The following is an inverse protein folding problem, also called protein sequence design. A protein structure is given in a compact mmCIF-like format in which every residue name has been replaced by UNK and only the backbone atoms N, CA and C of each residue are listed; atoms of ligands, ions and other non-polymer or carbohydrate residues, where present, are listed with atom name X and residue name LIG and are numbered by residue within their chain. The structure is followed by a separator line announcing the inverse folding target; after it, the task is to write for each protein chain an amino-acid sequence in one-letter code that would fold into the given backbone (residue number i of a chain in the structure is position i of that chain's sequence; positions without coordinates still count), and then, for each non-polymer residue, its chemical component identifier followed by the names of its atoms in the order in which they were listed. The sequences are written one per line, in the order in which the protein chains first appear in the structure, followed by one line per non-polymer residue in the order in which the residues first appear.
data_IF_889527712712
#
_entry.id   IF_889527712712
#
_cell.length_a   1.000
_cell.length_b   1.000
_cell.length_c   1.000
_cell.angle_alpha   90.00
_cell.angle_beta   90.00
_cell.angle_gamma   90.00
#
_symmetry.space_group_name_H-M   'P 1'
#
loop_
_entity.id
_entity.type
_entity.pdbx_description
1 polymer ?
#
# COMPACT_ATOMS: atom_id res chain seq x y z
N UNK A 1 -24.69 -20.99 11.36
CA UNK A 1 -23.53 -21.09 10.33
C UNK A 1 -22.63 -22.12 11.31
N UNK A 2 -22.16 -22.71 10.24
CA UNK A 2 -21.59 -23.63 10.71
C UNK A 2 -19.93 -23.08 11.23
N UNK A 3 -19.50 -23.65 12.60
CA UNK A 3 -18.85 -22.78 13.25
C UNK A 3 -17.10 -23.25 12.58
N UNK A 4 -17.00 -22.59 11.20
CA UNK A 4 -15.60 -23.29 10.48
C UNK A 4 -14.49 -22.99 11.29
N UNK A 5 -14.21 -21.77 11.99
CA UNK A 5 -13.21 -21.77 12.65
C UNK A 5 -12.86 -22.62 13.61
N UNK A 6 -13.51 -23.52 14.53
CA UNK A 6 -13.44 -24.50 15.75
C UNK A 6 -13.26 -25.43 14.70
N UNK A 7 -13.55 -26.09 13.68
CA UNK A 7 -13.11 -27.05 12.66
C UNK A 7 -12.13 -27.16 12.45
N UNK A 8 -11.14 -26.03 11.81
CA UNK A 8 -10.10 -25.82 11.28
C UNK A 8 -8.93 -25.22 13.12
N UNK A 9 -9.59 -24.88 14.02
CA UNK A 9 -8.75 -24.71 15.29
C UNK A 9 -8.00 -23.14 15.14
N UNK A 10 -8.77 -22.50 14.78
CA UNK A 10 -8.74 -20.96 13.93
C UNK A 10 -9.51 -20.56 15.43
N UNK A 11 -8.66 -19.54 16.37
CA UNK A 11 -8.86 -18.16 16.82
C UNK A 11 -9.94 -17.16 16.12
N UNK A 12 -9.47 -16.82 14.79
CA UNK A 12 -9.98 -16.15 13.96
C UNK A 12 -9.51 -16.18 12.58
N UNK A 13 -10.57 -16.13 11.60
CA UNK A 13 -9.78 -16.30 9.90
C UNK A 13 -9.25 -15.36 9.62
N UNK A 14 -7.76 -15.63 9.34
CA UNK A 14 -6.31 -14.75 9.57
C UNK A 14 -6.55 -13.98 8.01
N UNK A 15 -7.24 -14.66 6.94
CA UNK A 15 -7.52 -14.54 5.45
C UNK A 15 -8.71 -13.24 5.11
N UNK A 16 -9.28 -12.70 6.12
CA UNK A 16 -10.48 -11.44 6.14
C UNK A 16 -9.47 -10.11 6.70
N UNK A 17 -10.05 -9.21 5.88
CA UNK A 17 -9.73 -8.07 6.27
C UNK A 17 -9.97 -7.26 7.43
N UNK A 18 -10.64 -7.63 8.07
CA UNK A 18 -10.83 -6.89 9.40
C UNK A 18 -10.84 -7.98 10.67
N UNK A 19 -9.49 -9.11 10.39
CA UNK A 19 -8.98 -10.06 10.79
C UNK A 19 -7.76 -9.10 11.84
N UNK A 20 -7.38 -9.72 12.94
CA UNK A 20 -6.17 -9.15 13.84
C UNK A 20 -4.88 -8.98 12.35
N UNK A 21 -4.04 -8.35 12.86
CA UNK A 21 -3.15 -8.09 11.58
C UNK A 21 -1.95 -9.09 11.90
N UNK A 22 -1.71 -10.19 10.83
CA UNK A 22 -0.67 -10.67 11.02
C UNK A 22 0.09 -10.35 9.92
N UNK A 23 1.03 -9.80 10.33
CA UNK A 23 2.50 -9.29 9.52
C UNK A 23 3.30 -10.60 9.20
N UNK A 24 3.76 -10.63 7.81
CA UNK A 24 4.46 -11.34 7.65
C UNK A 24 5.53 -10.95 6.71
N UNK A 25 6.68 -10.63 7.29
CA UNK A 25 7.62 -10.67 6.79
C UNK A 25 8.45 -11.39 5.52
N UNK A 26 8.63 -10.49 4.19
CA UNK A 26 9.00 -11.21 3.17
C UNK A 26 9.66 -10.59 2.27
N UNK A 27 10.53 -10.94 1.16
CA UNK A 27 11.78 -10.16 0.70
C UNK A 27 11.48 -9.02 0.41
N UNK A 28 10.36 -9.02 -0.63
CA UNK A 28 9.61 -7.46 -0.55
C UNK A 28 9.26 -6.61 0.24
N UNK A 29 9.04 -6.98 1.18
CA UNK A 29 8.39 -6.10 2.35
C UNK A 29 9.65 -5.36 3.24
N UNK A 30 10.38 -6.56 3.33
CA UNK A 30 12.01 -5.85 3.94
C UNK A 30 12.44 -4.96 2.61
N UNK A 31 13.29 -5.21 1.73
CA UNK A 31 12.94 -4.17 -0.04
C UNK A 31 12.28 -2.73 0.22
N UNK A 32 10.85 -3.17 0.55
CA UNK A 32 10.16 -1.74 0.58
C UNK A 32 10.72 -0.82 1.84
N UNK A 33 10.73 -1.60 3.12
CA UNK A 33 11.14 -1.14 4.21
C UNK A 33 11.95 -0.08 3.77
N UNK A 34 13.43 -0.78 3.75
CA UNK A 34 14.69 -0.27 3.76
C UNK A 34 15.18 0.77 2.28
N UNK A 35 14.09 1.08 1.60
CA UNK A 35 13.75 2.23 0.39
C UNK A 35 12.69 3.28 1.22
N UNK A 36 11.66 2.84 1.98
CA UNK A 36 11.33 3.81 2.89
C UNK A 36 11.82 4.34 3.30
N UNK A 37 13.02 3.62 4.10
CA UNK A 37 13.50 4.11 5.21
C UNK A 37 14.78 5.19 4.66
N UNK A 38 15.27 4.93 3.65
CA UNK A 38 16.08 5.67 2.88
C UNK A 38 15.22 7.15 2.00
N UNK A 39 14.26 6.45 1.91
CA UNK A 39 13.23 8.38 1.68
C UNK A 39 13.14 9.08 2.86
N UNK A 40 13.22 8.40 4.13
CA UNK A 40 12.67 9.34 5.14
C UNK A 40 14.75 10.06 5.51
N UNK A 41 15.10 9.57 5.64
CA UNK A 41 16.49 10.09 5.42
C UNK A 41 16.98 11.29 4.18
N UNK A 42 16.65 11.19 3.03
CA UNK A 42 16.90 12.02 1.95
C UNK A 42 16.06 12.85 1.80
N UNK A 43 14.41 12.45 2.07
CA UNK A 43 13.50 13.50 1.93
C UNK A 43 13.15 13.49 0.40
N UNK A 44 12.59 14.47 -0.22
CA UNK A 44 12.35 14.10 -1.77
C UNK A 44 11.31 13.16 -1.93
N UNK A 45 10.48 13.17 -3.19
CA UNK A 45 9.54 12.24 -4.05
C UNK A 45 10.53 10.75 -3.66
N UNK A 46 9.35 9.65 -3.42
CA UNK A 46 9.06 7.99 -3.50
C UNK A 46 7.85 7.82 -4.65
N UNK A 47 8.45 7.01 -5.39
CA UNK A 47 7.51 6.25 -5.91
C UNK A 47 7.40 4.76 -5.30
N UNK A 48 6.19 4.09 -4.87
CA UNK A 48 6.01 3.01 -4.73
C UNK A 48 4.75 2.30 -5.56
N UNK A 49 5.20 1.61 -6.88
CA UNK A 49 3.95 0.73 -7.89
C UNK A 49 4.07 -0.49 -7.52
N UNK A 50 2.72 -1.13 -8.09
CA UNK A 50 3.12 -2.75 -8.09
C UNK A 50 1.81 -3.02 -8.50
N UNK A 51 1.36 -4.23 -8.67
CA UNK A 51 -0.40 -4.38 -9.44
C UNK A 51 -1.53 -4.65 -7.68
N UNK A 52 -2.78 -4.19 -8.38
CA UNK A 52 -3.43 -4.22 -7.06
C UNK A 52 -3.44 -5.80 -6.13
N UNK A 53 -3.27 -5.52 -4.71
CA UNK A 53 -3.02 -6.41 -3.53
C UNK A 53 -2.18 -7.13 -3.43
N UNK A 54 -0.45 -6.75 -3.91
CA UNK A 54 0.92 -6.99 -3.41
C UNK A 54 0.83 -6.52 -1.97
N UNK A 55 0.40 -5.60 -1.63
CA UNK A 55 0.28 -5.15 -0.33
C UNK A 55 1.21 -3.47 0.05
N UNK A 56 1.02 -2.76 -1.13
CA UNK A 56 1.73 -1.71 -0.90
C UNK A 56 1.17 -0.58 0.25
N UNK A 57 -0.10 -0.67 0.50
CA UNK A 57 -1.15 0.72 1.17
C UNK A 57 -0.46 -0.62 3.07
N UNK A 58 -0.30 -1.83 3.04
CA UNK A 58 0.18 -2.19 4.68
C UNK A 58 1.65 -2.14 4.80
N UNK A 59 2.65 -2.45 3.45
CA UNK A 59 3.65 -1.98 3.47
C UNK A 59 3.86 -0.36 4.50
N UNK A 60 3.18 0.77 3.42
CA UNK A 60 3.33 2.01 3.91
C UNK A 60 2.31 2.53 4.69
N UNK A 61 1.87 1.68 5.70
CA UNK A 61 1.27 1.64 6.68
C UNK A 61 2.30 1.53 7.53
N UNK A 62 2.66 0.52 7.87
CA UNK A 62 4.09 0.10 9.13
C UNK A 62 5.19 1.06 8.85
N UNK A 63 5.53 1.21 7.52
CA UNK A 63 6.15 2.79 7.82
C UNK A 63 6.04 3.75 8.15
N UNK A 64 4.91 4.04 7.89
CA UNK A 64 3.99 5.48 8.43
C UNK A 64 4.12 5.25 9.90
N UNK A 65 3.84 3.90 10.49
CA UNK A 65 3.74 3.96 12.14
C UNK A 65 5.16 3.74 13.04
N UNK A 66 5.77 3.61 12.17
CA UNK A 66 7.41 3.36 12.61
C UNK A 66 7.81 4.71 12.56
N UNK A 67 7.56 6.19 11.66
CA UNK A 67 7.76 6.77 11.79
C UNK A 67 7.60 8.14 13.27
N UNK A 68 8.57 8.59 14.15
CA UNK A 68 9.10 9.25 15.11
C UNK A 68 7.50 10.44 14.99
N UNK A 69 6.21 10.82 15.85
CA UNK A 69 5.46 11.61 15.43
C UNK A 69 6.28 13.73 16.11
N UNK A 70 7.32 13.01 16.43
CA UNK A 70 8.22 14.51 17.13
C UNK A 70 9.04 14.73 15.49
N UNK A 71 9.23 14.00 15.11
CA UNK A 71 9.89 14.67 13.98
C UNK A 71 9.52 14.24 12.23
N UNK A 72 8.07 13.42 12.27
CA UNK A 72 7.60 13.25 11.04
C UNK A 72 6.02 14.05 11.04
N UNK A 73 5.43 14.73 10.75
CA UNK A 73 3.94 14.93 10.31
C UNK A 73 3.32 13.98 9.27
N UNK A 74 2.61 13.41 9.30
CA UNK A 74 2.45 12.46 8.15
C UNK A 74 0.41 12.89 7.67
N UNK A 75 0.52 13.17 6.51
CA UNK A 75 -0.78 12.79 5.77
C UNK A 75 -0.76 12.12 5.01
N UNK A 76 -2.23 11.47 4.86
CA UNK A 76 -2.45 10.63 3.97
C UNK A 76 -3.66 10.74 3.17
N UNK A 77 -3.71 10.64 1.85
CA UNK A 77 -4.23 11.37 0.98
C UNK A 77 -4.52 10.30 -0.35
N UNK A 78 -6.08 10.04 0.07
CA UNK A 78 -6.70 8.68 -1.17
C UNK A 78 -7.53 9.05 -1.94
N UNK A 79 -7.79 10.36 -2.40
CA UNK A 79 -8.65 10.93 -3.66
C UNK A 79 -7.81 11.27 -4.65
N UNK A 80 -7.83 10.75 -5.34
CA UNK A 80 -7.03 10.81 -6.84
C UNK A 80 -7.51 11.33 -7.96
N UNK A 81 -8.83 11.13 -8.25
CA UNK A 81 -10.29 11.76 -9.12
C UNK A 81 -10.62 13.22 -9.26
N UNK A 82 -9.54 13.69 -8.28
CA UNK A 82 -10.10 15.60 -8.06
C UNK A 82 -9.68 16.14 -9.22
N UNK A 83 -10.38 17.55 -9.06
CA UNK A 83 -10.01 18.53 -10.16
C UNK A 83 -8.38 18.91 -9.25
N UNK A 84 -8.14 20.03 -10.08
CA UNK A 84 -6.34 20.51 -9.45
C UNK A 84 -6.95 21.77 -8.12
N UNK A 85 -7.78 22.40 -8.13
CA UNK A 85 -8.35 23.09 -7.24
C UNK A 85 -8.41 22.27 -5.42
N UNK A 86 -8.93 21.01 -5.94
CA UNK A 86 -10.40 19.94 -4.59
C UNK A 86 -8.50 19.62 -4.52
N UNK A 87 -7.46 19.07 -5.51
CA UNK A 87 -6.38 18.83 -4.75
C UNK A 87 -5.73 19.03 -3.71
N UNK A 88 -5.58 20.95 -4.14
CA UNK A 88 -4.68 21.62 -3.54
C UNK A 88 -5.68 21.84 -2.17
N UNK A 89 -6.67 21.77 -1.91
CA UNK A 89 -7.67 22.19 -0.43
C UNK A 89 -7.25 20.82 0.54
N UNK A 90 -7.17 19.54 -0.76
CA UNK A 90 -7.26 18.53 0.14
C UNK A 90 -6.24 18.63 0.41
N UNK A 91 -5.16 18.96 -0.10
CA UNK A 91 -3.21 18.67 0.59
C UNK A 91 -3.37 19.99 1.71
N UNK A 92 -3.93 21.31 1.63
CA UNK A 92 -4.20 21.82 2.78
C UNK A 92 -4.80 21.29 4.17
N UNK A 93 -5.77 20.63 3.72
CA UNK A 93 -6.66 20.08 5.16
C UNK A 93 -5.72 18.89 5.33
N UNK A 94 -4.69 18.46 4.97
CA UNK A 94 -4.09 17.74 5.32
C UNK A 94 -2.62 17.69 6.12
N UNK A 95 -2.78 18.98 6.01
CA UNK A 95 -1.43 19.79 6.55
C UNK A 95 -2.26 20.55 7.54
N UNK A 96 -3.38 20.70 7.88
CA UNK A 96 -3.99 21.47 9.45
C UNK A 96 -4.57 23.19 8.58
N UNK A 97 -4.68 23.23 7.55
CA UNK A 97 -4.69 24.42 6.54
C UNK A 97 -5.82 24.88 6.17
N UNK A 98 -6.59 25.51 6.95
CA UNK A 98 -7.90 25.90 6.23
C UNK A 98 -8.29 26.79 4.68
N UNK A 99 -8.19 25.93 3.80
CA UNK A 99 -7.83 26.41 2.54
C UNK A 99 -8.95 27.55 1.64
N UNK A 100 -7.99 28.70 1.30
CA UNK A 100 -8.28 30.12 0.92
C UNK A 100 -9.51 29.66 -0.25
N UNK A 101 -10.02 30.62 -0.97
CA UNK A 101 -10.50 30.42 -2.08
C UNK A 101 -10.35 30.27 -3.79
N UNK A 102 -9.08 30.80 -3.85
CA UNK A 102 -7.80 31.29 -5.21
C UNK A 102 -6.66 30.29 -4.79
N UNK A 103 -6.25 29.49 -6.04
CA UNK A 103 -5.50 28.52 -5.79
C UNK A 103 -4.73 29.03 -5.84
N UNK A 104 -3.91 30.07 -6.11
CA UNK A 104 -2.49 30.66 -5.96
C UNK A 104 -2.14 31.32 -4.57
N UNK A 105 -3.45 31.41 -3.22
CA UNK A 105 -3.26 31.86 -1.82
C UNK A 105 -2.91 30.30 -1.05
N UNK A 106 -3.97 29.36 -1.56
CA UNK A 106 -3.52 27.77 -1.10
C UNK A 106 -2.19 27.37 -1.42
N UNK A 107 -1.98 27.63 -3.00
CA UNK A 107 -0.38 27.34 -2.94
C UNK A 107 0.57 28.28 -1.75
N UNK A 108 0.54 29.41 -1.79
CA UNK A 108 1.35 29.93 -0.78
C UNK A 108 1.33 29.49 0.75
N UNK A 109 0.25 29.00 1.21
CA UNK A 109 -0.38 28.60 2.37
C UNK A 109 0.41 27.13 2.76
N UNK A 110 0.17 26.62 1.59
CA UNK A 110 0.46 25.40 1.57
C UNK A 110 2.12 25.25 1.89
N UNK A 111 2.97 25.79 0.99
CA UNK A 111 4.51 26.55 1.12
C UNK A 111 5.01 26.30 2.31
N UNK A 112 4.15 27.53 2.61
CA UNK A 112 4.36 28.41 4.00
C UNK A 112 4.15 27.16 5.24
N UNK A 113 3.51 26.65 5.35
CA UNK A 113 3.15 25.70 6.41
C UNK A 113 4.38 24.53 5.86
N UNK A 114 4.68 24.14 5.17
CA UNK A 114 5.56 23.03 4.91
C UNK A 114 7.03 23.82 5.46
N UNK A 115 7.26 25.06 5.48
CA UNK A 115 8.75 25.67 5.82
C UNK A 115 8.41 25.83 7.09
N UNK A 116 7.67 26.26 7.58
CA UNK A 116 7.17 26.55 9.03
C UNK A 116 7.52 25.06 9.62
N UNK A 117 7.01 24.19 9.57
CA UNK A 117 6.99 22.41 9.91
C UNK A 117 8.77 22.21 10.03
N UNK A 118 8.97 22.22 8.87
CA UNK A 118 10.87 22.12 8.33
C UNK A 118 11.92 22.55 9.00
N UNK A 119 11.56 23.98 9.07
CA UNK A 119 12.32 24.82 9.32
C UNK A 119 11.94 25.03 10.87
N UNK A 120 11.14 26.03 11.34
CA UNK A 120 11.30 26.80 12.69
C UNK A 120 10.85 25.30 13.47
N UNK A 121 10.26 24.17 13.50
CA UNK A 121 9.29 23.23 14.03
C UNK A 121 10.34 22.04 13.90
N UNK A 122 10.84 21.78 13.02
CA UNK A 122 12.16 20.81 12.73
C UNK A 122 11.28 19.43 12.45
N UNK A 123 9.60 19.35 12.26
CA UNK A 123 8.96 18.33 12.09
C UNK A 123 9.47 18.30 10.25
N UNK A 124 9.57 16.85 9.57
CA UNK A 124 9.38 16.53 8.14
C UNK A 124 8.02 16.79 8.13
N UNK A 125 7.26 17.33 7.28
CA UNK A 125 5.86 16.59 6.44
C UNK A 125 6.34 15.16 5.86
N UNK A 126 5.36 14.51 6.03
CA UNK A 126 5.25 13.56 4.93
C UNK A 126 3.84 13.65 4.13
N UNK A 127 3.60 13.51 3.02
CA UNK A 127 2.44 13.74 2.20
C UNK A 127 2.35 12.09 1.62
N UNK A 128 1.83 11.19 1.54
CA UNK A 128 1.54 10.08 1.35
C UNK A 128 0.36 10.29 0.21
N UNK A 129 0.14 9.88 -1.08
CA UNK A 129 -0.64 9.91 -2.05
C UNK A 129 -1.12 8.32 -2.39
N UNK A 130 -1.77 7.81 -2.38
CA UNK A 130 -2.38 6.48 -2.76
C UNK A 130 -3.14 6.91 -4.05
N UNK A 131 -3.30 5.32 -4.74
CA UNK A 131 -3.97 5.64 -5.96
C UNK A 131 -3.36 6.97 -6.98
N UNK A 132 -2.07 7.46 -6.98
CA UNK A 132 -1.63 8.05 -7.75
C UNK A 132 -1.53 8.05 -9.28
N UNK A 133 -1.92 6.85 -9.66
CA UNK A 133 -2.10 6.66 -10.79
C UNK A 133 -2.78 7.08 -11.70
N UNK A 134 -3.79 7.03 -10.71
CA UNK A 134 -5.45 8.34 -11.09
C UNK A 134 -5.58 9.98 -11.18
N UNK A 135 -4.35 10.37 -11.02
CA UNK A 135 -4.03 11.79 -10.99
C UNK A 135 -4.11 12.04 -12.25
N UNK A 136 -4.26 13.24 -12.92
CA UNK A 136 -4.41 14.11 -13.89
C UNK A 136 -2.56 14.63 -13.96
N UNK A 137 -2.37 14.44 -15.46
CA UNK A 137 -1.13 15.21 -15.99
C UNK A 137 -1.25 16.87 -14.89
N UNK A 138 -2.27 17.51 -14.96
CA UNK A 138 -1.93 18.73 -14.32
C UNK A 138 -1.32 18.89 -12.81
N UNK A 139 -1.94 17.91 -11.86
CA UNK A 139 -2.26 17.88 -10.83
C UNK A 139 -0.15 17.14 -10.43
N UNK A 140 0.14 16.44 -11.61
CA UNK A 140 1.52 15.90 -11.34
C UNK A 140 2.32 16.98 -11.56
N UNK A 141 2.22 18.09 -12.47
CA UNK A 141 2.85 19.19 -12.50
C UNK A 141 2.55 20.07 -12.06
N UNK A 142 1.36 20.20 -10.90
CA UNK A 142 1.30 21.62 -10.14
C UNK A 142 2.21 20.53 -9.08
N UNK A 143 2.11 19.73 -8.43
CA UNK A 143 3.29 18.89 -7.51
C UNK A 143 4.49 19.70 -7.37
N UNK A 144 5.12 19.58 -8.89
CA UNK A 144 6.36 19.93 -8.88
C UNK A 144 6.86 21.79 -8.67
N UNK A 145 5.62 22.22 -8.74
CA UNK A 145 5.71 23.75 -8.22
C UNK A 145 5.45 24.01 -6.55
N UNK A 146 4.61 22.80 -6.05
CA UNK A 146 4.74 22.91 -5.17
C UNK A 146 5.92 22.40 -4.28
N UNK A 147 6.52 21.92 -4.51
CA UNK A 147 7.36 21.31 -3.72
C UNK A 147 8.96 21.62 -4.44
N UNK A 148 8.93 23.26 -5.02
CA UNK A 148 9.99 23.60 -5.75
C UNK A 148 10.39 24.82 -4.35
N UNK A 149 11.29 24.19 -3.32
CA UNK A 149 11.80 25.43 -2.26
C UNK A 149 13.40 25.51 -2.35
N UNK A 150 13.09 26.75 -2.09
CA UNK A 150 14.75 27.61 -1.93
C UNK A 150 15.54 27.67 -3.61
N UNK A 151 14.56 27.82 -4.55
CA UNK A 151 15.32 27.53 -5.89
C UNK A 151 15.91 25.96 -5.98
N UNK A 152 15.16 24.88 -5.62
CA UNK A 152 15.43 23.90 -5.89
C UNK A 152 17.08 23.70 -4.57
N UNK A 153 16.87 23.66 -4.18
CA UNK A 153 18.30 23.57 -3.50
C UNK A 153 17.80 22.72 -2.16
N UNK A 154 16.48 22.76 -2.13
CA UNK A 154 16.65 21.85 -0.52
C UNK A 154 14.90 21.14 -0.71
N UNK A 155 15.11 20.07 -0.53
CA UNK A 155 13.69 18.88 -0.22
C UNK A 155 13.52 19.46 1.52
N UNK A 156 12.19 19.77 1.27
CA UNK A 156 11.73 20.42 2.73
C UNK A 156 10.69 19.42 3.11
N UNK A 157 10.51 18.51 2.41
CA UNK A 157 8.90 17.75 2.76
C UNK A 157 9.42 16.27 1.83
N UNK A 158 8.43 15.38 2.27
CA UNK A 158 8.61 13.74 1.53
C UNK A 158 7.41 13.66 1.21
N UNK A 159 7.30 13.16 -0.35
CA UNK A 159 5.98 12.62 -1.09
C UNK A 159 6.25 11.16 -1.13
N UNK A 160 5.07 10.52 -0.88
CA UNK A 160 5.06 9.45 -1.41
C UNK A 160 4.26 8.83 -2.37
N UNK A 161 3.91 9.16 -3.51
CA UNK A 161 3.17 8.67 -4.65
C UNK A 161 3.28 6.77 -4.91
N UNK A 162 1.86 6.58 -4.72
CA UNK A 162 1.41 4.66 -4.70
C UNK A 162 0.52 5.19 -5.41
N UNK A 163 0.77 3.88 -6.62
CA UNK A 163 -0.05 3.73 -7.48
C UNK A 163 0.37 2.16 -8.13
N UNK A 164 -0.07 2.36 -9.34
CA UNK A 164 0.15 1.03 -10.15
C UNK A 164 0.71 1.40 -11.18
N UNK A 165 1.42 0.69 -11.58
CA UNK A 165 2.76 0.30 -13.03
C UNK A 165 2.19 1.28 -13.83
N UNK A 166 1.00 1.72 -14.40
CA UNK A 166 0.94 2.97 -15.18
C UNK A 166 1.69 4.10 -14.40
N UNK A 167 1.76 4.89 -13.45
CA UNK A 167 2.09 5.51 -12.34
C UNK A 167 3.82 5.82 -13.43
N UNK A 168 4.46 4.82 -13.20
CA UNK A 168 5.74 4.94 -14.33
C UNK A 168 5.59 4.71 -15.70
N UNK A 169 4.42 4.68 -16.61
CA UNK A 169 4.73 5.14 -18.07
C UNK A 169 3.97 6.24 -18.02
N UNK A 170 3.17 7.02 -17.02
CA UNK A 170 2.59 8.11 -17.13
C UNK A 170 4.26 9.13 -16.52
N UNK A 171 4.38 8.63 -15.74
CA UNK A 171 5.52 10.19 -15.07
C UNK A 171 6.91 9.81 -16.82
N UNK A 172 6.71 8.94 -16.95
CA UNK A 172 7.97 8.24 -18.17
C UNK A 172 7.46 9.39 -19.62
N UNK A 173 6.23 10.01 -19.49
CA UNK A 173 6.51 10.84 -20.28
C UNK A 173 7.05 12.32 -20.59
N UNK A 174 7.88 12.99 -21.63
CA UNK A 174 8.80 14.46 -21.61
C UNK A 174 8.37 15.31 -20.75
N UNK A 175 6.44 15.77 -20.53
CA UNK A 175 5.92 16.60 -20.01
C UNK A 175 6.42 16.94 -18.64
N UNK A 176 6.32 15.38 -17.86
CA UNK A 176 6.77 15.02 -16.07
C UNK A 176 8.65 14.84 -16.06
N UNK A 177 9.17 15.56 -17.22
CA UNK A 177 10.63 15.31 -16.60
C UNK A 177 11.20 16.13 -15.60
N UNK A 178 10.95 17.27 -15.48
CA UNK A 178 11.11 17.66 -14.37
C UNK A 178 10.39 17.57 -12.48
N UNK A 179 9.55 16.45 -12.90
CA UNK A 179 9.37 16.10 -11.87
C UNK A 179 10.00 14.72 -11.51
N UNK A 180 10.19 13.72 -12.88
CA UNK A 180 11.28 12.87 -12.65
C UNK A 180 12.31 12.76 -11.97
N UNK A 181 13.30 14.36 -12.46
CA UNK A 181 14.26 14.18 -12.19
C UNK A 181 14.28 14.56 -10.21
N UNK A 182 13.23 14.88 -9.65
CA UNK A 182 13.11 14.84 -8.42
C UNK A 182 12.92 13.77 -7.67
N UNK A 183 12.78 12.51 -7.92
CA UNK A 183 12.34 11.25 -7.82
C UNK A 183 13.63 10.91 -7.11
N UNK A 184 14.17 10.64 -6.10
CA UNK A 184 14.99 10.02 -4.93
C UNK A 184 15.09 8.25 -4.70
N UNK A 185 13.25 8.22 -5.41
CA UNK A 185 13.34 6.54 -5.15
C UNK A 185 11.96 5.95 -5.88
N UNK A 186 12.31 5.15 -6.73
CA UNK A 186 11.26 4.48 -7.53
C UNK A 186 11.43 2.94 -7.11
N UNK A 187 10.01 2.25 -6.87
CA UNK A 187 10.25 0.83 -6.87
C UNK A 187 8.88 0.48 -6.77
N UNK A 188 9.00 -0.54 -7.78
CA UNK A 188 8.02 -1.67 -8.18
C UNK A 188 8.21 -2.53 -7.38
N UNK A 189 7.29 -3.14 -6.65
CA UNK A 189 6.66 -4.09 -5.50
C UNK A 189 6.40 -5.38 -6.41
N UNK A 190 6.89 -6.53 -6.41
CA UNK A 190 6.56 -7.45 -7.50
C UNK A 190 5.60 -8.49 -6.10
N UNK A 191 5.04 -9.88 -6.73
CA UNK A 191 4.04 -10.47 -5.95
C UNK A 191 5.31 -11.29 -5.00
N UNK A 192 4.48 -11.90 -4.37
CA UNK A 192 5.12 -13.21 -3.66
C UNK A 192 5.57 -14.27 -4.31
N UNK A 193 6.98 -14.66 -4.09
CA UNK A 193 6.90 -16.36 -4.54
C UNK A 193 6.57 -17.30 -4.48
N UNK A 194 6.83 -18.62 -5.07
CA UNK A 194 6.26 -19.71 -4.91
C UNK A 194 6.42 -19.84 -2.98
N UNK A 195 7.53 -19.82 -2.71
CA UNK A 195 8.09 -20.39 -1.41
C UNK A 195 7.78 -19.40 -0.05
N UNK A 196 7.80 -17.80 -0.67
CA UNK A 196 7.06 -16.94 0.34
C UNK A 196 5.52 -17.37 0.25
N UNK A 197 5.01 -17.48 -0.58
CA UNK A 197 3.45 -17.90 -0.56
C UNK A 197 3.14 -18.92 0.30
N UNK A 198 4.00 -20.16 0.00
CA UNK A 198 3.81 -20.86 1.30
C UNK A 198 3.81 -20.85 2.55
N UNK A 199 5.39 -20.13 2.66
CA UNK A 199 5.48 -19.31 4.07
C UNK A 199 4.23 -18.46 4.71
N UNK A 200 4.00 -17.62 3.48
CA UNK A 200 2.35 -16.82 3.27
C UNK A 200 1.45 -17.53 4.60
N UNK A 201 0.95 -18.80 4.06
CA UNK A 201 -0.34 -18.98 4.59
C UNK A 201 -0.01 -20.10 5.41
N UNK A 202 1.04 -20.44 5.40
CA UNK A 202 1.36 -21.12 6.92
C UNK A 202 1.07 -20.45 8.15
N UNK A 203 2.08 -19.20 7.75
CA UNK A 203 2.34 -18.42 9.24
C UNK A 203 1.05 -17.43 9.17
N UNK A 204 0.18 -17.36 8.03
CA UNK A 204 -1.61 -16.66 8.64
C UNK A 204 -1.92 -17.44 9.33
N UNK A 205 -2.26 -18.94 9.35
CA UNK A 205 -2.81 -20.10 9.89
C UNK A 205 -2.16 -20.33 11.83
N UNK A 206 -0.84 -20.01 11.27
CA UNK A 206 -0.25 -20.56 12.75
C UNK A 206 -0.75 -18.97 13.90
N UNK A 207 -0.66 -17.94 13.32
CA UNK A 207 -0.72 -16.30 13.45
C UNK A 207 -2.23 -16.46 14.13
N UNK A 208 -2.96 -17.04 13.61
CA UNK A 208 -4.72 -17.58 13.86
C UNK A 208 -4.87 -18.77 14.78
N UNK A 209 -3.81 -19.33 15.31
CA UNK A 209 -3.75 -20.93 16.26
C UNK A 209 -3.94 -21.74 15.76
N UNK A 210 -3.93 -21.88 14.82
CA UNK A 210 -3.80 -23.33 14.07
C UNK A 210 -2.89 -23.90 13.82
N UNK A 211 -2.63 -25.08 14.63
CA UNK A 211 -1.94 -26.37 14.98
C UNK A 211 -1.52 -27.09 13.83
N UNK A 212 -3.07 -27.32 13.16
CA UNK A 212 -3.26 -28.48 12.23
C UNK A 212 -2.42 -28.19 10.83
N UNK A 213 -1.97 -29.11 9.81
CA UNK A 213 -1.92 -28.38 8.36
C UNK A 213 -3.30 -28.74 7.55
N UNK A 214 -3.72 -27.43 7.73
CA UNK A 214 -5.62 -27.49 7.04
C UNK A 214 -5.07 -27.43 5.40
N UNK A 215 -4.31 -26.70 4.77
CA UNK A 215 -4.40 -26.86 3.28
C UNK A 215 -3.12 -27.98 2.81
N UNK A 216 -3.69 -29.18 2.02
CA UNK A 216 -2.66 -29.88 1.88
C UNK A 216 -1.80 -29.24 0.48
N UNK A 217 -0.40 -29.92 0.32
CA UNK A 217 0.54 -29.25 -0.03
C UNK A 217 0.22 -29.04 -1.90
N UNK A 218 -0.32 -29.77 -2.44
CA UNK A 218 -1.23 -29.71 -3.52
C UNK A 218 -2.39 -28.52 -3.81
N UNK A 219 -2.81 -28.39 -2.64
CA UNK A 219 -4.30 -27.44 -2.32
C UNK A 219 -3.32 -25.91 -2.48
N UNK A 220 -2.30 -25.82 -1.37
CA UNK A 220 -1.40 -24.26 -1.54
C UNK A 220 -0.68 -24.50 -2.79
N UNK A 221 -0.03 -25.42 -3.48
CA UNK A 221 0.33 -25.18 -4.97
C UNK A 221 -0.64 -24.39 -5.72
N UNK A 222 -2.25 -25.32 -5.75
CA UNK A 222 -3.02 -24.58 -6.40
C UNK A 222 -3.57 -22.84 -6.28
N UNK A 223 -3.63 -22.75 -4.91
CA UNK A 223 -3.96 -21.05 -4.59
C UNK A 223 -2.88 -20.47 -5.17
N UNK A 224 -1.71 -20.55 -4.68
CA UNK A 224 -0.37 -20.17 -5.06
C UNK A 224 -0.34 -19.32 -6.94
N UNK A 225 -0.56 -20.77 -7.55
CA UNK A 225 -0.77 -20.78 -8.99
C UNK A 225 -1.91 -20.02 -9.26
N UNK A 226 -3.24 -19.97 -8.65
CA UNK A 226 -4.38 -18.96 -8.89
C UNK A 226 -4.02 -17.46 -8.98
N UNK A 227 -3.31 -17.13 -7.51
CA UNK A 227 -3.00 -15.90 -7.08
C UNK A 227 -2.16 -15.47 -7.83
N UNK A 228 -1.25 -15.96 -8.47
CA UNK A 228 0.39 -15.17 -9.42
C UNK A 228 0.41 -14.78 -8.30
N UNK A 229 0.81 -14.77 -7.05
CA UNK A 229 1.79 -14.18 -5.93
C UNK A 229 1.09 -13.04 -5.57
N UNK A 230 -0.05 -12.79 -5.76
CA UNK A 230 -0.80 -11.67 -5.06
C UNK A 230 -1.63 -11.97 -3.30
N UNK A 231 -0.87 -11.38 -2.84
CA UNK A 231 -1.41 -11.67 -1.24
C UNK A 231 -2.86 -11.46 -1.32
N UNK A 232 -3.74 -10.52 -1.67
CA UNK A 232 -4.86 -10.46 -1.59
C UNK A 232 -5.92 -11.46 -2.33
N UNK A 233 -5.26 -12.02 -3.25
CA UNK A 233 -6.07 -13.32 -4.00
C UNK A 233 -5.66 -14.88 -3.25
N UNK A 234 -4.29 -14.82 -2.77
CA UNK A 234 -4.29 -16.09 -1.47
C UNK A 234 -5.31 -15.67 -0.54
N UNK A 235 -5.50 -14.66 -0.05
CA UNK A 235 -6.40 -14.78 0.93
C UNK A 235 -7.98 -14.89 0.71
N UNK A 236 -8.41 -14.35 -0.34
CA UNK A 236 -9.53 -14.38 -1.48
C UNK A 236 -9.98 -15.86 -1.46
N UNK A 237 -8.30 -16.69 -2.01
CA UNK A 237 -8.87 -18.10 -2.41
C UNK A 237 -8.92 -19.01 -0.87
N UNK A 238 -8.27 -18.32 0.11
CA UNK A 238 -8.01 -19.52 1.08
C UNK A 238 -9.19 -19.06 1.86
N UNK A 239 -10.13 -17.77 2.06
CA UNK A 239 -11.05 -17.50 2.99
C UNK A 239 -12.28 -18.14 2.41
N UNK A 240 -12.43 -18.43 1.07
CA UNK A 240 -12.89 -19.08 -0.06
C UNK A 240 -13.03 -20.59 0.58
N UNK A 241 -12.18 -21.26 0.17
CA UNK A 241 -11.78 -22.65 0.31
C UNK A 241 -11.79 -23.06 1.70
N UNK A 242 -11.57 -22.34 2.99
CA UNK A 242 -12.16 -23.06 4.40
C UNK A 242 -13.77 -22.82 4.46
N UNK A 243 -14.41 -22.23 3.58
CA UNK A 243 -16.00 -21.65 3.89
C UNK A 243 -16.52 -23.19 3.06
N UNK A 244 -15.99 -23.69 1.64
CA UNK A 244 -16.36 -24.38 0.93
C UNK A 244 -15.79 -25.79 1.71
N UNK A 245 -15.08 -25.75 2.33
CA UNK A 245 -14.34 -27.33 3.15
C UNK A 245 -15.27 -27.45 4.18
N UNK A 246 -15.34 -26.60 4.98
CA UNK A 246 -16.64 -26.76 6.50
C UNK A 246 -17.89 -26.93 5.54
N UNK A 247 -18.64 -26.49 4.86
CA UNK A 247 -19.82 -26.74 3.90
C UNK A 247 -19.71 -28.27 4.02
N UNK A 248 -19.06 -29.11 3.42
CA UNK A 248 -18.76 -30.22 3.52
C UNK A 248 -18.37 -31.56 4.16
N UNK A 249 -17.89 -30.96 5.49
CA UNK A 249 -17.78 -31.59 6.62
C UNK A 249 -16.14 -32.04 6.51
N UNK A 250 -15.13 -31.38 5.63
CA UNK A 250 -13.85 -31.82 5.51
C UNK A 250 -12.81 -31.26 6.42
N UNK A 251 -11.58 -31.91 7.09
CA UNK A 251 -10.83 -31.33 8.04
C UNK A 251 -9.65 -30.56 7.16
N UNK A 252 -9.39 -31.07 6.04
CA UNK A 252 -8.29 -30.70 5.17
C UNK A 252 -8.94 -30.17 4.15
N UNK A 253 -8.07 -29.33 3.17
CA UNK A 253 -8.57 -28.98 2.25
C UNK A 253 -7.47 -28.93 1.06
N UNK A 254 -8.21 -29.98 0.16
CA UNK A 254 -7.41 -30.57 -1.41
C UNK A 254 -7.50 -29.10 -1.94
N UNK A 255 -6.79 -29.80 -3.61
CA UNK A 255 -6.77 -28.71 -4.97
C UNK A 255 -8.32 -28.94 -5.27
N UNK A 256 -9.09 -29.92 -5.30
CA UNK A 256 -10.63 -29.84 -6.29
C UNK A 256 -11.19 -28.60 -5.05
N UNK A 257 -11.51 -28.32 -4.08
CA UNK A 257 -11.86 -27.46 -3.02
C UNK A 257 -11.20 -26.10 -3.13
N UNK A 258 -9.79 -26.10 -3.78
CA UNK A 258 -9.62 -24.96 -3.70
C UNK A 258 -9.72 -24.47 -5.70
N UNK A 259 -9.94 -25.17 -6.26
CA UNK A 259 -10.47 -24.89 -7.82
C UNK A 259 -11.81 -24.54 -7.98
N UNK A 260 -12.92 -24.68 -6.98
CA UNK A 260 -13.63 -24.26 -6.74
C UNK A 260 -14.46 -23.21 -6.21
N UNK A 261 -13.19 -22.91 -5.51
CA UNK A 261 -12.87 -21.68 -4.79
C UNK A 261 -12.85 -20.39 -5.64
N UNK A 262 -11.67 -21.13 -6.33
CA UNK A 262 -11.46 -20.18 -8.12
C UNK A 262 -12.60 -19.73 -8.63
N UNK A 263 -13.38 -21.08 -9.15
CA UNK A 263 -14.17 -20.73 -9.67
C UNK A 263 -15.42 -19.39 -9.29
N UNK A 264 -15.45 -19.96 -8.09
CA UNK A 264 -16.45 -18.93 -7.55
C UNK A 264 -16.50 -17.68 -7.25
N UNK A 265 -15.51 -17.67 -7.53
CA UNK A 265 -14.65 -15.99 -7.18
C UNK A 265 -14.03 -15.15 -8.42
N UNK A 266 -14.48 -16.08 -9.52
CA UNK A 266 -14.16 -15.41 -10.79
C UNK A 266 -16.06 -15.24 -11.58
N UNK A 267 -16.72 -16.19 -11.02
CA UNK A 267 -18.17 -15.93 -11.52
C UNK A 267 -18.79 -15.00 -10.57
N UNK A 268 -18.45 -14.03 -9.16
CA UNK A 268 -18.82 -12.91 -8.55
C UNK A 268 -18.12 -11.43 -8.49
#
# INVERSE_FOLDING_TARGET
MTDYLSRYGLEQNPFLKNSRDIFIDTAESSEVSTRLGFLSDTKGIGILTGEPGQGKTTATRIWKDSLSPALFKVSYNCLSTLTVMDFYRQMAYSLGIEPRFRKNDVFNDIQSEIRRLAIEKRITPVIIIDEADMLSHKVLSDLQLIFNFQMDSRDLAIILLIGQPRLNITLSQGMHEPLRQRIVMNYNMGGLTKDEGHAYITRKLEGAGCRQKVFEDNAAEAVLNAANGTPRMINKICNRSLMIGASKNLNSIDADIVMKAVDDIQLG
#
